data_IF_966448209140
#
_entry.id   IF_966448209140
#
_cell.length_a   1.000
_cell.length_b   1.000
_cell.length_c   1.000
_cell.angle_alpha   90.00
_cell.angle_beta   90.00
_cell.angle_gamma   90.00
#
_symmetry.space_group_name_H-M   'P 1'
#
loop_
_entity.id
_entity.type
_entity.pdbx_description
1 polymer ?
#
# COMPACT_ATOMS: atom_id res chain seq x y z
N UNK A 1 -22.66 14.52 -11.94
CA UNK A 1 -21.99 15.68 -10.48
C UNK A 1 -20.61 15.53 -10.52
N UNK A 2 -19.47 16.30 -10.61
CA UNK A 2 -18.32 16.96 -9.94
C UNK A 2 -16.99 15.30 -9.63
N UNK A 3 -16.38 15.18 -10.91
CA UNK A 3 -15.62 14.32 -10.74
C UNK A 3 -13.96 15.10 -10.22
N UNK A 4 -14.09 16.22 -9.66
CA UNK A 4 -13.47 18.12 -10.06
C UNK A 4 -12.53 18.39 -9.03
N UNK A 5 -12.70 17.81 -7.38
CA UNK A 5 -12.22 18.13 -6.37
C UNK A 5 -11.74 16.95 -5.51
N UNK A 6 -10.06 17.16 -5.94
CA UNK A 6 -8.68 16.23 -5.89
C UNK A 6 -7.65 17.09 -6.26
N UNK A 7 -6.92 17.96 -6.33
CA UNK A 7 -5.57 18.26 -6.64
C UNK A 7 -4.72 17.31 -5.44
N UNK A 8 -3.83 16.37 -6.16
CA UNK A 8 -3.25 16.27 -4.83
C UNK A 8 -1.78 16.60 -4.31
N UNK A 9 -1.79 18.62 -4.84
CA UNK A 9 -0.32 19.00 -4.49
C UNK A 9 0.08 19.17 -3.29
N UNK A 10 -0.76 19.67 -2.23
CA UNK A 10 -0.14 19.63 -0.96
C UNK A 10 0.70 18.71 -0.40
N UNK A 11 0.20 16.74 -0.69
CA UNK A 11 0.86 15.97 0.16
C UNK A 11 1.83 15.96 -0.24
N UNK A 12 2.24 15.29 -1.34
CA UNK A 12 3.63 14.79 -2.09
C UNK A 12 4.92 15.87 -1.66
N UNK A 13 4.78 17.07 -1.74
CA UNK A 13 5.53 18.38 -1.43
C UNK A 13 6.14 18.30 -0.06
N UNK A 14 5.83 18.31 1.21
CA UNK A 14 5.88 18.98 2.44
C UNK A 14 6.72 17.08 2.79
N UNK A 15 6.31 15.89 2.39
CA UNK A 15 6.69 14.49 2.45
C UNK A 15 8.08 14.65 2.22
N UNK A 16 8.87 15.20 0.73
CA UNK A 16 10.01 15.08 0.36
C UNK A 16 11.02 15.87 1.17
N UNK A 17 10.74 16.94 1.70
CA UNK A 17 11.54 17.80 2.95
C UNK A 17 11.95 17.24 3.93
N UNK A 18 10.57 16.35 4.20
CA UNK A 18 11.26 15.49 5.56
C UNK A 18 12.30 14.17 5.21
N UNK A 19 11.85 13.34 4.04
CA UNK A 19 13.08 12.61 3.61
C UNK A 19 14.10 12.90 3.80
N UNK A 20 14.25 14.41 2.71
CA UNK A 20 15.55 14.99 2.79
C UNK A 20 16.34 15.40 4.05
N UNK A 21 15.32 15.84 4.69
CA UNK A 21 16.36 16.32 6.30
C UNK A 21 16.59 14.73 7.06
N UNK A 22 16.16 13.67 6.94
CA UNK A 22 16.24 12.29 7.70
C UNK A 22 17.35 11.84 7.04
N UNK A 23 17.69 11.70 5.33
CA UNK A 23 19.14 11.73 5.01
C UNK A 23 20.02 12.68 5.13
N UNK A 24 19.93 13.68 5.37
CA UNK A 24 20.99 14.25 5.66
C UNK A 24 22.10 14.39 7.38
N UNK A 25 20.63 14.09 8.17
CA UNK A 25 20.77 13.58 9.67
C UNK A 25 21.58 12.00 9.58
N UNK A 26 21.24 10.90 8.50
CA UNK A 26 21.76 9.46 8.75
C UNK A 26 23.30 9.83 8.00
N UNK A 27 23.52 10.62 6.85
CA UNK A 27 24.75 10.99 6.33
C UNK A 27 25.67 11.85 7.33
N UNK A 28 25.17 12.70 8.01
CA UNK A 28 26.02 13.22 8.85
C UNK A 28 26.36 12.61 10.08
N UNK A 29 25.95 11.79 10.59
CA UNK A 29 25.65 11.01 11.75
C UNK A 29 26.57 9.58 11.49
N UNK A 30 26.53 8.44 9.86
CA UNK A 30 27.02 7.76 9.87
C UNK A 30 28.67 8.08 9.32
N UNK A 31 28.89 9.39 8.50
CA UNK A 31 30.28 9.86 8.71
C UNK A 31 30.97 10.80 9.48
N UNK A 32 30.43 10.71 10.50
CA UNK A 32 30.89 11.02 11.90
C UNK A 32 31.08 12.57 11.61
N UNK A 33 30.61 13.48 11.14
CA UNK A 33 30.63 14.67 10.69
C UNK A 33 30.61 15.91 11.52
N UNK A 34 31.02 16.09 12.80
CA UNK A 34 30.41 17.21 13.64
C UNK A 34 30.84 18.33 13.42
N UNK A 35 30.23 19.37 13.53
CA UNK A 35 30.24 20.75 13.35
C UNK A 35 29.90 21.33 11.47
N UNK A 36 30.22 20.47 10.96
CA UNK A 36 29.68 20.73 9.69
C UNK A 36 28.31 21.45 9.39
N UNK A 37 28.38 23.05 8.96
CA UNK A 37 27.02 23.75 8.46
C UNK A 37 26.43 23.05 7.55
N UNK A 38 25.32 22.70 7.24
CA UNK A 38 24.15 21.64 6.52
C UNK A 38 23.22 22.94 6.55
N UNK A 39 23.01 23.02 4.81
CA UNK A 39 21.97 23.77 4.25
C UNK A 39 21.27 22.59 3.71
N UNK A 40 19.96 23.20 3.69
CA UNK A 40 18.57 22.32 2.60
C UNK A 40 17.81 23.32 1.69
N UNK A 41 17.95 22.85 0.16
CA UNK A 41 17.40 23.82 -0.96
C UNK A 41 16.12 22.57 -1.19
N UNK A 42 15.47 23.50 -1.56
CA UNK A 42 14.24 23.00 -2.04
C UNK A 42 13.85 24.24 -3.65
N UNK A 43 12.80 23.26 -4.14
CA UNK A 43 12.18 24.22 -5.26
C UNK A 43 10.61 24.41 -5.10
N UNK A 44 9.88 23.51 -4.15
CA UNK A 44 8.88 23.57 -3.56
C UNK A 44 8.84 25.57 -2.52
N UNK A 45 8.18 26.25 -3.22
CA UNK A 45 8.22 27.17 -2.36
C UNK A 45 7.33 27.43 -1.33
N UNK A 46 6.05 26.92 -1.47
CA UNK A 46 4.89 26.30 -0.65
C UNK A 46 5.33 25.84 0.88
N UNK A 47 5.99 24.67 -0.04
CA UNK A 47 6.31 23.98 1.24
C UNK A 47 7.73 24.51 2.27
N UNK A 48 8.62 25.34 1.44
CA UNK A 48 9.51 25.99 2.35
C UNK A 48 8.72 27.69 3.30
N UNK A 49 7.56 27.59 2.74
CA UNK A 49 6.67 28.77 3.25
C UNK A 49 6.32 28.37 4.47
N UNK A 50 5.70 26.88 4.56
CA UNK A 50 5.27 26.55 5.65
C UNK A 50 6.05 26.29 6.44
N UNK A 51 7.64 25.06 6.29
CA UNK A 51 8.14 25.50 7.06
C UNK A 51 9.07 26.62 7.91
N UNK A 52 9.34 27.69 7.27
CA UNK A 52 9.76 29.02 7.63
C UNK A 52 9.00 29.84 8.76
N UNK A 53 7.08 29.54 8.16
CA UNK A 53 6.71 30.71 8.81
C UNK A 53 5.82 29.86 10.23
N UNK A 54 5.02 30.89 11.24
CA UNK A 54 4.91 30.06 12.53
C UNK A 54 3.38 29.77 12.51
N UNK A 55 3.07 29.05 11.77
CA UNK A 55 1.29 29.31 11.99
C UNK A 55 0.45 27.88 12.12
N UNK A 56 -1.13 28.21 11.81
CA UNK A 56 -1.58 26.89 12.68
C UNK A 56 -2.07 26.22 11.16
N UNK A 57 -0.94 25.44 10.42
CA UNK A 57 -1.47 24.32 9.31
C UNK A 57 -2.31 23.07 9.82
N UNK A 58 -2.79 22.83 9.04
CA UNK A 58 -3.50 21.64 8.81
C UNK A 58 -2.72 20.30 9.47
N UNK A 59 -3.88 19.49 10.40
CA UNK A 59 -2.86 18.74 11.08
C UNK A 59 -1.50 17.65 9.95
N UNK A 60 -1.84 17.62 9.03
CA UNK A 60 -0.85 16.49 8.31
C UNK A 60 0.61 17.42 8.02
N UNK A 61 0.51 18.45 7.66
CA UNK A 61 1.39 19.76 6.98
C UNK A 61 2.05 19.70 8.81
N UNK A 62 1.32 20.23 9.78
CA UNK A 62 1.96 20.64 11.19
C UNK A 62 2.56 19.93 11.61
N UNK A 63 2.45 18.31 12.00
CA UNK A 63 2.96 17.07 12.04
C UNK A 63 4.31 17.19 10.98
N UNK A 64 4.54 17.24 10.09
CA UNK A 64 5.60 17.17 9.24
C UNK A 64 6.98 18.23 9.46
N UNK A 65 5.93 19.55 9.02
CA UNK A 65 6.93 20.54 9.30
C UNK A 65 7.60 20.71 11.23
N UNK A 66 6.45 20.16 11.68
CA UNK A 66 7.45 19.69 13.38
C UNK A 66 8.70 18.76 13.48
N UNK A 67 8.36 17.60 12.62
CA UNK A 67 9.28 16.75 12.32
C UNK A 67 10.75 17.21 11.42
N UNK A 68 10.57 17.55 10.91
CA UNK A 68 11.32 18.53 9.73
C UNK A 68 12.13 19.54 10.81
N UNK A 69 11.55 20.68 11.46
CA UNK A 69 12.15 21.74 12.16
C UNK A 69 13.02 20.86 13.51
N UNK A 70 12.41 19.32 14.03
CA UNK A 70 13.08 18.70 14.94
C UNK A 70 14.97 17.93 14.32
N UNK A 71 15.10 18.17 13.15
CA UNK A 71 15.76 17.88 12.59
C UNK A 71 16.99 18.75 11.56
N UNK A 72 16.39 19.92 11.88
CA UNK A 72 16.71 20.95 10.78
C UNK A 72 16.39 22.59 11.75
N UNK A 73 17.38 23.44 11.27
CA UNK A 73 17.13 24.87 11.59
C UNK A 73 16.27 25.20 10.84
N UNK A 74 14.86 26.46 10.59
CA UNK A 74 14.58 26.89 9.59
C UNK A 74 15.07 27.78 8.79
N UNK A 75 16.00 28.48 9.53
CA UNK A 75 17.09 29.16 9.03
C UNK A 75 17.78 29.02 7.81
N UNK A 76 17.85 27.19 7.82
CA UNK A 76 18.94 26.64 6.85
C UNK A 76 18.26 26.16 5.35
N UNK A 77 17.21 26.46 5.30
CA UNK A 77 16.11 26.38 4.36
C UNK A 77 16.02 27.23 3.26
N UNK A 78 16.51 27.25 2.23
CA UNK A 78 17.07 27.91 0.92
C UNK A 78 15.57 27.29 -0.09
N UNK A 79 15.47 28.30 -0.96
CA UNK A 79 14.60 28.44 -2.46
C UNK A 79 16.24 27.94 -3.47
N UNK A 80 15.66 26.96 -4.34
CA UNK A 80 16.48 26.59 -5.73
C UNK A 80 15.53 26.52 -6.29
N UNK A 81 15.63 27.73 -7.43
CA UNK A 81 14.47 27.59 -8.44
C UNK A 81 15.08 26.11 -9.02
N UNK A 82 13.37 25.90 -9.81
CA UNK A 82 13.99 24.72 -10.49
C UNK A 82 14.22 24.16 -11.24
N UNK A 83 15.02 25.27 -12.35
CA UNK A 83 16.21 25.20 -13.66
C UNK A 83 17.67 24.55 -12.95
N UNK A 84 17.65 24.85 -12.30
CA UNK A 84 18.87 25.49 -11.02
C UNK A 84 18.68 23.75 -10.01
N UNK A 85 17.73 22.63 -9.58
CA UNK A 85 17.36 21.91 -9.04
C UNK A 85 18.08 20.36 -9.77
N UNK A 86 19.31 20.08 -9.08
CA UNK A 86 19.93 18.67 -9.68
C UNK A 86 19.00 17.48 -9.21
N UNK A 87 18.12 17.67 -8.28
CA UNK A 87 17.10 16.39 -8.02
C UNK A 87 16.21 16.45 -8.99
N UNK A 88 15.80 17.29 -9.91
CA UNK A 88 15.06 17.26 -10.85
C UNK A 88 15.60 16.47 -12.16
N UNK A 89 16.96 16.23 -12.11
CA UNK A 89 17.09 15.35 -13.02
C UNK A 89 16.95 14.14 -12.60
N UNK A 90 17.14 13.97 -11.22
CA UNK A 90 16.77 12.45 -10.73
C UNK A 90 15.50 11.92 -10.96
N UNK A 91 14.64 12.77 -10.46
CA UNK A 91 13.05 12.66 -10.21
C UNK A 91 12.44 12.46 -11.41
N UNK A 92 12.86 13.43 -12.47
CA UNK A 92 12.06 13.55 -14.18
C UNK A 92 12.36 12.70 -14.88
N UNK A 93 13.93 12.12 -14.79
CA UNK A 93 14.47 11.34 -16.18
C UNK A 93 15.30 11.64 -16.70
N UNK A 94 16.48 10.96 -17.31
CA UNK A 94 17.22 11.94 -18.31
C UNK A 94 18.25 10.92 -19.38
N UNK A 95 18.50 11.53 -20.20
CA UNK A 95 19.14 10.50 -21.04
C UNK A 95 20.68 10.09 -20.32
N UNK A 96 22.06 9.30 -20.68
CA UNK A 96 22.99 9.08 -20.23
C UNK A 96 24.03 10.17 -20.98
N UNK A 97 23.68 10.78 -21.82
CA UNK A 97 24.50 11.63 -22.75
C UNK A 97 24.40 13.38 -22.21
N UNK A 98 22.64 13.29 -21.85
CA UNK A 98 22.29 14.61 -20.75
C UNK A 98 22.95 14.56 -19.69
N UNK A 99 23.23 13.05 -18.61
CA UNK A 99 23.82 13.03 -17.57
C UNK A 99 24.82 13.21 -17.34
N UNK A 100 25.93 13.10 -18.37
CA UNK A 100 27.09 13.11 -18.17
C UNK A 100 27.74 14.84 -19.05
N UNK A 101 26.29 15.96 -19.47
CA UNK A 101 26.63 16.81 -19.18
C UNK A 101 26.37 17.79 -18.08
N UNK A 102 25.75 16.96 -17.31
CA UNK A 102 25.76 17.97 -16.07
C UNK A 102 26.40 17.47 -15.01
N UNK A 103 26.74 18.50 -14.07
CA UNK A 103 27.71 17.91 -12.83
C UNK A 103 27.20 17.21 -12.06
N UNK A 104 26.12 16.12 -12.00
CA UNK A 104 24.95 15.65 -11.14
C UNK A 104 26.28 15.00 -9.81
N UNK A 105 27.15 14.20 -10.19
CA UNK A 105 28.26 14.07 -9.26
C UNK A 105 29.03 14.89 -8.08
N UNK A 106 29.18 15.78 -9.12
CA UNK A 106 30.04 17.27 -8.00
C UNK A 106 29.07 18.19 -8.08
N UNK A 107 27.61 18.47 -7.97
CA UNK A 107 26.81 19.35 -7.90
C UNK A 107 26.51 20.71 -8.52
N UNK A 108 25.63 21.62 -8.06
CA UNK A 108 25.58 22.79 -9.10
C UNK A 108 26.99 23.79 -8.48
N UNK A 109 27.50 24.26 -9.41
CA UNK A 109 28.49 25.15 -9.35
C UNK A 109 28.66 26.26 -8.59
N UNK A 110 26.87 26.89 -8.48
CA UNK A 110 26.79 27.72 -6.75
C UNK A 110 27.19 27.71 -5.52
N UNK A 111 27.08 26.13 -5.28
CA UNK A 111 27.66 25.24 -4.11
C UNK A 111 29.37 25.35 -4.11
N UNK A 112 30.07 25.42 -5.16
CA UNK A 112 31.10 25.88 -5.12
C UNK A 112 31.72 27.35 -4.70
N UNK A 113 31.03 28.11 -4.68
CA UNK A 113 30.79 29.59 -4.91
C UNK A 113 30.90 29.64 -2.88
N UNK A 114 31.36 30.83 -2.82
CA UNK A 114 30.98 31.34 -1.35
C UNK A 114 29.55 31.27 -1.05
N UNK A 115 29.26 31.42 -0.24
CA UNK A 115 27.83 31.40 0.67
C UNK A 115 27.10 32.77 0.19
N UNK A 116 27.77 33.99 -0.15
CA UNK A 116 27.37 35.17 -0.33
C UNK A 116 27.03 35.24 -1.99
N UNK A 117 27.67 34.44 -2.50
CA UNK A 117 27.40 34.34 -3.98
C UNK A 117 26.45 33.46 -4.43
N UNK A 118 25.72 32.66 -3.28
CA UNK A 118 24.45 31.83 -3.71
C UNK A 118 23.43 32.92 -3.95
N UNK A 119 22.43 31.87 -5.01
CA UNK A 119 21.20 32.42 -5.32
C UNK A 119 20.45 32.58 -4.37
N UNK A 120 19.97 34.06 -4.08
CA UNK A 120 19.13 35.05 -3.14
C UNK A 120 17.84 34.38 -3.02
N UNK A 121 17.15 33.85 -2.13
CA UNK A 121 15.50 33.60 -2.17
C UNK A 121 14.55 34.70 -2.26
N UNK A 122 15.01 35.21 -3.24
CA UNK A 122 13.89 36.27 -4.04
C UNK A 122 12.81 35.23 -4.69
N UNK A 123 11.66 35.05 -3.69
CA UNK A 123 10.78 34.16 -4.92
C UNK A 123 9.23 34.86 -4.10
N UNK A 124 8.05 34.54 -4.93
CA UNK A 124 6.64 35.51 -4.46
C UNK A 124 6.37 34.17 -4.41
N UNK A 125 5.57 33.87 -2.99
CA UNK A 125 5.02 32.24 -2.77
C UNK A 125 3.64 32.80 -3.27
N UNK A 126 2.86 32.05 -4.15
CA UNK A 126 1.01 31.73 -3.92
C UNK A 126 0.77 31.74 -2.44
N UNK A 127 0.08 32.57 -2.13
CA UNK A 127 -0.65 32.66 -1.10
C UNK A 127 -1.71 32.17 -0.30
N UNK A 128 -2.49 31.65 -1.75
CA UNK A 128 -3.89 31.28 -1.91
C UNK A 128 -3.26 29.65 -1.63
N UNK A 129 -2.65 28.89 -2.50
CA UNK A 129 -2.27 27.82 -1.88
C UNK A 129 -1.42 27.06 -0.65
N UNK A 130 -0.86 28.34 -0.39
CA UNK A 130 -0.71 28.59 1.71
C UNK A 130 -1.53 28.60 2.33
N UNK A 131 -2.41 29.04 1.80
CA UNK A 131 -3.82 29.57 2.88
C UNK A 131 -4.97 28.17 2.93
N UNK A 132 -4.88 27.43 1.57
CA UNK A 132 -5.50 26.48 1.17
C UNK A 132 -5.54 25.18 2.53
N UNK A 133 -3.81 25.24 3.35
CA UNK A 133 -3.65 24.14 4.27
C UNK A 133 -3.69 25.20 5.47
N UNK A 134 -4.53 26.10 5.87
CA UNK A 134 -4.39 26.50 7.00
C UNK A 134 -5.62 25.51 7.62
N UNK A 135 -5.69 25.65 8.95
CA UNK A 135 -6.31 24.88 9.74
C UNK A 135 -7.88 25.37 9.86
N UNK A 136 -9.08 24.75 8.54
CA UNK A 136 -10.43 25.46 8.77
C UNK A 136 -10.68 25.31 10.37
N UNK A 137 -11.31 26.87 10.50
CA UNK A 137 -12.30 26.46 11.98
C UNK A 137 -13.34 26.09 11.30
N UNK A 138 -14.15 24.97 11.93
CA UNK A 138 -15.32 24.78 11.76
C UNK A 138 -15.87 25.58 12.71
N UNK A 139 -16.72 26.25 12.64
CA UNK A 139 -17.93 26.78 14.05
C UNK A 139 -19.63 26.26 13.37
N UNK A 140 -19.55 25.33 14.18
CA UNK A 140 -21.22 24.50 13.82
C UNK A 140 -21.77 25.48 14.91
N UNK A 141 -22.71 25.56 14.32
CA UNK A 141 -23.73 26.44 14.94
C UNK A 141 -24.96 25.03 15.09
N UNK A 142 -24.76 24.52 16.44
CA UNK A 142 -26.26 23.39 17.06
C UNK A 142 -27.28 24.10 17.56
N UNK A 143 -28.36 24.74 16.46
CA UNK A 143 -29.29 24.60 16.87
C UNK A 143 -30.82 23.59 17.14
N UNK A 144 -29.86 22.57 17.73
CA UNK A 144 -30.95 21.21 18.05
C UNK A 144 -31.97 21.80 18.97
N UNK A 145 -33.90 21.50 18.27
CA UNK A 145 -34.83 21.66 19.14
C UNK A 145 -34.60 19.93 19.97
N UNK A 146 -34.26 20.01 21.36
CA UNK A 146 -34.32 18.66 22.11
C UNK A 146 -35.20 18.10 22.08
N UNK A 147 -35.83 17.09 21.31
CA UNK A 147 -37.01 15.98 21.87
C UNK A 147 -36.18 14.72 22.54
N UNK A 148 -36.98 14.13 24.00
CA UNK A 148 -36.53 13.53 24.55
C UNK A 148 -36.85 12.04 23.49
N UNK A 149 -35.21 11.55 23.25
CA UNK A 149 -35.20 10.05 22.55
C UNK A 149 -36.07 8.86 23.51
N UNK A 150 -36.97 8.06 23.30
CA UNK A 150 -37.92 6.87 24.47
C UNK A 150 -36.31 5.81 24.81
N UNK A 151 -35.81 5.46 24.22
CA UNK A 151 -34.87 5.01 24.31
C UNK A 151 -34.07 5.10 26.03
N UNK A 152 -34.25 6.14 26.20
CA UNK A 152 -33.82 6.69 27.60
C UNK A 152 -34.57 5.48 28.58
N UNK A 153 -35.70 5.94 28.79
CA UNK A 153 -36.45 5.17 29.61
C UNK A 153 -36.21 3.25 29.69
N UNK A 154 -35.87 2.80 28.34
CA UNK A 154 -35.46 1.58 28.68
C UNK A 154 -33.86 1.00 29.96
N UNK A 155 -33.81 1.79 30.60
CA UNK A 155 -32.65 2.16 31.19
C UNK A 155 -32.61 1.85 32.77
N UNK A 156 -32.86 0.90 33.78
CA UNK A 156 -33.02 1.33 34.89
C UNK A 156 -31.98 1.90 35.57
N UNK A 157 -30.62 2.09 35.17
CA UNK A 157 -29.32 2.61 35.82
C UNK A 157 -28.88 3.76 34.86
N UNK A 158 -28.22 4.75 35.43
CA UNK A 158 -27.41 5.71 34.82
C UNK A 158 -25.92 4.63 34.27
N UNK A 159 -25.60 4.22 35.08
CA UNK A 159 -24.24 3.69 34.58
C UNK A 159 -24.31 2.07 33.44
N UNK A 160 -25.69 2.16 33.21
CA UNK A 160 -25.86 0.70 31.74
C UNK A 160 -26.50 2.06 30.62
N UNK A 161 -26.92 2.87 31.04
CA UNK A 161 -27.10 3.78 29.83
C UNK A 161 -25.36 4.33 29.28
N UNK A 162 -24.57 5.06 30.27
CA UNK A 162 -23.28 5.46 29.82
C UNK A 162 -22.76 4.62 29.51
N UNK A 163 -22.74 3.13 29.23
CA UNK A 163 -21.81 2.06 29.18
C UNK A 163 -22.85 1.82 27.44
N UNK A 164 -24.25 1.78 27.53
CA UNK A 164 -24.40 1.27 25.84
C UNK A 164 -24.29 2.62 25.23
N UNK A 165 -24.18 3.90 25.44
CA UNK A 165 -24.27 5.25 24.85
C UNK A 165 -22.63 5.16 24.68
N UNK A 166 -21.38 5.11 25.34
CA UNK A 166 -20.09 4.91 24.90
C UNK A 166 -19.54 3.86 24.07
N UNK A 167 -20.68 2.81 23.81
CA UNK A 167 -20.10 1.89 22.58
C UNK A 167 -20.64 3.10 21.18
N UNK A 168 -22.16 3.62 21.55
CA UNK A 168 -22.15 4.44 20.20
C UNK A 168 -21.67 5.46 19.71
N UNK A 169 -21.39 6.35 20.38
CA UNK A 169 -20.61 7.93 20.35
C UNK A 169 -19.81 8.32 20.90
N UNK A 170 -19.43 9.19 20.16
CA UNK A 170 -18.24 10.05 21.15
C UNK A 170 -18.73 11.20 22.29
N UNK A 171 -17.53 11.14 22.82
CA UNK A 171 -17.60 11.68 24.62
C UNK A 171 -18.48 12.92 24.17
N UNK A 172 -18.34 13.68 23.42
CA UNK A 172 -19.00 15.17 23.01
C UNK A 172 -20.69 15.32 23.31
N UNK A 173 -20.54 14.02 22.12
CA UNK A 173 -22.62 14.21 22.20
C UNK A 173 -23.36 12.79 22.99
N UNK A 174 -22.57 12.05 23.52
CA UNK A 174 -22.52 11.82 25.06
C UNK A 174 -22.45 12.49 26.57
N UNK A 175 -21.87 13.46 25.86
CA UNK A 175 -22.88 14.95 27.34
C UNK A 175 -23.78 15.61 26.99
N UNK A 176 -23.64 16.15 25.51
CA UNK A 176 -24.80 16.46 25.10
C UNK A 176 -26.08 16.15 25.52
N UNK A 177 -26.62 14.96 25.05
CA UNK A 177 -27.42 13.76 25.80
C UNK A 177 -27.86 13.40 26.98
N UNK A 178 -26.67 13.63 27.76
CA UNK A 178 -26.93 13.40 29.61
C UNK A 178 -27.67 14.77 30.01
N UNK A 179 -27.10 15.78 29.45
CA UNK A 179 -27.83 17.32 29.79
C UNK A 179 -28.72 17.43 29.99
N UNK A 180 -30.06 16.58 28.93
CA UNK A 180 -31.38 16.80 28.53
C UNK A 180 -32.09 15.82 29.52
N UNK A 181 -31.29 15.27 30.46
CA UNK A 181 -32.28 14.73 31.85
C UNK A 181 -31.69 14.45 33.20
N UNK A 182 -30.21 15.41 33.21
CA UNK A 182 -29.28 15.22 34.62
C UNK A 182 -28.35 16.05 34.37
N UNK A 183 -28.88 17.39 35.32
CA UNK A 183 -27.42 18.21 35.71
C UNK A 183 -26.23 17.55 36.39
N UNK A 184 -25.21 17.33 36.21
CA UNK A 184 -23.88 16.26 36.02
C UNK A 184 -23.06 17.44 36.48
N UNK A 185 -22.38 17.47 37.64
CA UNK A 185 -21.49 18.38 37.80
C UNK A 185 -20.09 17.96 37.06
N UNK A 186 -19.05 18.47 36.92
CA UNK A 186 -18.05 18.07 35.91
C UNK A 186 -18.51 17.02 34.84
N UNK A 187 -19.38 16.90 34.11
CA UNK A 187 -19.98 15.63 33.28
C UNK A 187 -18.89 14.88 32.23
N UNK A 188 -18.34 16.41 31.64
CA UNK A 188 -17.45 15.81 30.91
C UNK A 188 -16.36 14.64 31.85
N UNK A 189 -16.19 15.02 32.58
CA UNK A 189 -14.57 14.53 33.32
C UNK A 189 -15.45 13.17 33.92
N UNK A 190 -16.18 13.23 34.25
CA UNK A 190 -16.76 11.45 34.85
C UNK A 190 -17.17 10.79 33.82
N UNK A 191 -17.90 11.55 32.54
CA UNK A 191 -18.24 10.41 31.56
C UNK A 191 -16.42 9.97 30.57
N UNK A 192 -15.48 11.07 30.41
CA UNK A 192 -14.02 10.47 30.27
C UNK A 192 -13.47 9.31 31.03
N UNK A 193 -13.87 9.82 32.34
CA UNK A 193 -13.41 8.51 33.44
C UNK A 193 -14.00 6.99 32.98
N UNK A 194 -15.31 7.19 32.51
CA UNK A 194 -15.93 6.21 32.52
C UNK A 194 -15.91 5.89 31.48
N UNK A 195 -15.50 6.20 30.51
CA UNK A 195 -15.06 5.38 28.92
C UNK A 195 -13.95 4.93 28.94
N UNK A 196 -12.96 5.64 30.06
CA UNK A 196 -11.26 5.36 30.06
C UNK A 196 -11.20 4.11 31.19
N UNK A 197 -12.30 3.61 31.30
CA UNK A 197 -12.29 2.33 32.51
C UNK A 197 -13.41 1.29 31.64
N UNK A 198 -13.83 2.04 30.40
CA UNK A 198 -14.40 0.64 29.54
C UNK A 198 -13.29 -0.11 28.93
N UNK A 199 -13.77 -1.27 29.27
CA UNK A 199 -12.36 -2.29 28.48
C UNK A 199 -13.46 -2.31 26.95
N UNK A 200 -14.36 -2.59 26.30
CA UNK A 200 -14.50 -2.31 25.26
C UNK A 200 -14.13 -1.11 24.19
N UNK A 201 -14.71 0.24 24.94
CA UNK A 201 -13.62 1.31 24.01
C UNK A 201 -12.43 1.18 24.16
N UNK A 202 -11.90 0.86 25.48
CA UNK A 202 -10.64 0.97 25.20
C UNK A 202 -9.76 -0.09 23.72
N UNK A 203 -10.84 -1.23 23.29
CA UNK A 203 -10.45 -2.28 22.62
C UNK A 203 -10.51 -1.02 21.15
N UNK A 204 -11.34 -0.78 20.90
CA UNK A 204 -11.89 -0.34 19.73
C UNK A 204 -10.92 1.08 19.61
N UNK A 205 -10.56 1.72 20.82
CA UNK A 205 -9.81 3.06 20.42
C UNK A 205 -8.16 3.01 20.57
N UNK A 206 -7.59 2.04 21.01
CA UNK A 206 -6.73 1.35 20.92
C UNK A 206 -6.07 1.64 19.12
N UNK A 207 -4.85 2.48 19.55
CA UNK A 207 -4.09 2.51 17.91
C UNK A 207 -3.33 1.58 17.86
N UNK A 208 -3.19 1.38 16.27
CA UNK A 208 -2.76 0.36 15.61
C UNK A 208 -1.17 0.58 16.44
N UNK A 209 -0.42 -0.62 16.21
CA UNK A 209 0.83 -0.75 17.12
C UNK A 209 2.16 0.05 15.98
N UNK A 210 2.73 0.91 16.25
CA UNK A 210 3.49 1.53 15.10
C UNK A 210 4.99 0.53 15.29
N UNK A 211 5.22 -0.35 14.47
CA UNK A 211 6.52 -0.62 14.63
C UNK A 211 7.42 -0.34 13.67
N UNK A 212 8.64 -0.47 13.61
CA UNK A 212 9.95 -0.35 13.17
C UNK A 212 9.71 -0.66 11.43
N UNK A 213 9.95 -0.39 10.63
CA UNK A 213 10.03 -1.20 9.21
C UNK A 213 10.49 -1.99 9.24
N UNK A 214 10.62 -3.10 9.30
CA UNK A 214 11.54 -4.47 9.30
C UNK A 214 12.23 -4.60 8.45
N UNK A 215 13.56 -5.16 8.26
CA UNK A 215 14.14 -5.42 7.05
C UNK A 215 13.29 -5.99 5.95
N UNK A 216 13.56 -5.86 5.04
CA UNK A 216 12.93 -6.69 3.86
C UNK A 216 13.84 -7.99 3.82
N UNK A 217 12.96 -9.41 4.04
CA UNK A 217 13.51 -10.70 3.63
C UNK A 217 14.43 -10.91 2.59
N UNK A 218 15.03 -11.58 2.71
CA UNK A 218 16.49 -11.92 1.92
C UNK A 218 15.95 -12.49 0.87
N UNK A 219 15.09 -13.76 0.83
CA UNK A 219 14.22 -14.20 -0.15
C UNK A 219 13.20 -13.45 -1.35
N UNK A 220 13.50 -11.88 -0.77
CA UNK A 220 12.17 -11.23 -2.08
C UNK A 220 13.89 -10.78 -2.80
N UNK A 221 15.01 -10.18 -2.26
CA UNK A 221 15.76 -8.97 -2.65
C UNK A 221 16.70 -9.85 -3.37
N UNK A 222 17.34 -10.92 -3.23
CA UNK A 222 18.23 -11.82 -3.79
C UNK A 222 18.02 -12.45 -5.09
N UNK A 223 18.94 -11.83 -5.76
CA UNK A 223 18.82 -12.80 -7.21
C UNK A 223 18.57 -14.70 -7.11
N UNK A 224 17.17 -14.81 -7.86
CA UNK A 224 16.94 -16.24 -7.70
C UNK A 224 16.35 -16.16 -8.97
N UNK A 225 15.92 -17.75 -9.79
CA UNK A 225 14.98 -17.34 -10.67
C UNK A 225 13.73 -17.59 -10.65
N UNK A 226 13.02 -17.13 -11.88
CA UNK A 226 11.78 -16.86 -11.76
C UNK A 226 10.84 -18.10 -10.93
N UNK A 227 10.38 -18.05 -10.29
CA UNK A 227 9.79 -18.83 -9.53
C UNK A 227 10.39 -19.64 -8.42
N UNK A 228 11.43 -19.34 -8.29
CA UNK A 228 12.21 -20.00 -7.27
C UNK A 228 11.59 -20.26 -6.07
N UNK A 229 11.42 -18.49 -5.27
CA UNK A 229 10.84 -18.45 -3.76
C UNK A 229 9.76 -17.73 -4.58
N UNK A 230 8.51 -18.94 -4.35
CA UNK A 230 7.09 -19.11 -4.63
C UNK A 230 6.02 -18.55 -3.20
N UNK A 231 5.39 -17.77 -3.54
CA UNK A 231 4.32 -17.68 -2.54
C UNK A 231 2.97 -18.32 -3.06
N UNK A 232 2.25 -18.87 -2.26
CA UNK A 232 0.85 -19.83 -2.74
C UNK A 232 -0.43 -18.90 -1.35
N UNK A 233 -1.73 -19.11 -2.35
CA UNK A 233 -2.90 -18.63 -2.05
C UNK A 233 -3.64 -18.77 -2.45
N UNK A 234 -4.69 -19.35 -1.88
CA UNK A 234 -6.29 -19.56 -2.12
C UNK A 234 -7.47 -18.28 -1.94
N UNK A 235 -8.16 -18.18 -3.18
CA UNK A 235 -9.08 -17.60 -3.75
C UNK A 235 -10.19 -18.15 -3.70
N UNK A 236 -11.53 -17.67 -3.14
CA UNK A 236 -12.52 -18.71 -2.92
C UNK A 236 -13.57 -18.54 -2.04
N UNK A 237 -14.60 -19.40 -2.31
CA UNK A 237 -15.41 -19.64 -3.50
C UNK A 237 -15.84 -19.05 -4.71
N UNK A 238 -15.80 -19.12 -5.59
CA UNK A 238 -16.54 -18.77 -6.78
C UNK A 238 -17.99 -19.43 -7.49
N UNK A 239 -18.48 -19.47 -7.43
CA UNK A 239 -20.00 -19.92 -8.05
C UNK A 239 -19.88 -20.53 -9.51
N UNK A 240 -19.62 -21.27 -9.87
CA UNK A 240 -20.23 -22.49 -10.84
C UNK A 240 -21.44 -22.83 -11.50
N UNK A 241 -21.72 -22.84 -12.73
CA UNK A 241 -22.80 -23.19 -13.34
C UNK A 241 -22.65 -25.04 -13.87
N UNK A 242 -23.85 -25.79 -13.39
CA UNK A 242 -25.25 -25.85 -12.80
C UNK A 242 -25.08 -24.99 -11.17
N UNK A 243 -24.48 -25.92 -10.28
CA UNK A 243 -24.20 -25.82 -8.99
C UNK A 243 -22.87 -26.22 -8.87
N UNK A 244 -21.91 -25.48 -8.68
CA UNK A 244 -20.94 -26.31 -8.31
C UNK A 244 -19.79 -24.62 -7.60
N UNK A 245 -18.58 -24.74 -6.89
CA UNK A 245 -18.01 -23.91 -6.05
C UNK A 245 -16.63 -24.68 -7.22
N UNK A 246 -15.82 -23.48 -7.30
CA UNK A 246 -14.52 -23.10 -7.37
C UNK A 246 -13.62 -22.21 -6.55
N UNK A 247 -12.40 -22.85 -6.02
CA UNK A 247 -11.58 -22.39 -5.94
C UNK A 247 -9.76 -21.63 -7.42
N UNK A 248 -9.60 -20.98 -6.24
CA UNK A 248 -8.18 -20.54 -7.55
C UNK A 248 -7.30 -20.48 -6.59
N UNK A 249 -6.08 -21.75 -7.12
CA UNK A 249 -4.68 -21.19 -6.31
C UNK A 249 -3.83 -19.73 -7.06
N UNK A 250 -3.32 -19.75 -5.97
CA UNK A 250 -2.43 -18.42 -7.06
C UNK A 250 -1.05 -19.10 -6.71
N UNK A 251 -0.01 -18.86 -7.40
CA UNK A 251 1.26 -19.21 -6.97
C UNK A 251 1.62 -17.54 -7.78
N UNK A 252 2.28 -17.00 -6.73
CA UNK A 252 3.28 -15.98 -7.04
C UNK A 252 4.95 -15.95 -6.89
N UNK A 253 5.71 -15.36 -7.99
CA UNK A 253 7.18 -15.42 -7.75
C UNK A 253 7.26 -13.76 -6.59
N UNK A 254 8.19 -14.31 -5.44
CA UNK A 254 8.21 -13.36 -4.39
C UNK A 254 9.35 -12.20 -5.71
N UNK A 255 10.38 -12.32 -6.02
CA UNK A 255 11.68 -11.74 -6.37
C UNK A 255 10.90 -11.22 -7.75
N UNK A 256 10.42 -11.39 -9.31
CA UNK A 256 9.21 -11.10 -10.26
C UNK A 256 7.90 -10.24 -9.93
N UNK A 257 7.38 -10.93 -9.28
CA UNK A 257 5.66 -10.87 -8.72
C UNK A 257 5.13 -11.16 -9.90
N UNK A 258 5.85 -12.09 -10.85
CA UNK A 258 4.95 -13.03 -11.53
C UNK A 258 3.57 -14.01 -11.17
N UNK A 259 3.01 -14.23 -11.92
CA UNK A 259 1.72 -15.04 -11.16
C UNK A 259 1.50 -16.01 -11.95
N UNK A 260 0.90 -17.90 -11.21
CA UNK A 260 0.35 -18.44 -12.01
C UNK A 260 -0.77 -19.03 -11.40
N UNK A 261 -1.81 -18.47 -11.83
CA UNK A 261 -3.51 -19.02 -11.48
C UNK A 261 -4.06 -20.88 -11.53
N UNK A 262 -4.30 -21.18 -11.03
CA UNK A 262 -5.00 -22.83 -10.92
C UNK A 262 -6.43 -23.22 -10.64
N UNK A 263 -7.40 -23.25 -11.16
CA UNK A 263 -8.69 -23.71 -10.68
C UNK A 263 -8.49 -24.83 -10.02
N UNK A 264 -9.32 -25.18 -9.25
CA UNK A 264 -9.75 -26.32 -8.09
C UNK A 264 -10.97 -26.46 -7.51
N UNK A 265 -11.30 -27.54 -7.87
CA UNK A 265 -12.95 -27.80 -7.55
C UNK A 265 -13.03 -28.27 -6.18
N UNK A 266 -12.13 -28.15 -5.10
CA UNK A 266 -12.10 -28.61 -3.76
C UNK A 266 -10.93 -27.80 -3.15
N UNK A 267 -10.80 -27.43 -1.70
CA UNK A 267 -9.53 -27.55 -0.91
C UNK A 267 -9.03 -28.46 -0.21
N UNK A 268 -8.74 -29.67 -0.81
CA UNK A 268 -8.98 -30.42 -0.23
C UNK A 268 -6.68 -30.54 -0.43
N UNK A 269 -6.05 -31.02 0.44
CA UNK A 269 -4.76 -31.32 -0.05
C UNK A 269 -4.85 -31.91 -1.36
N UNK A 270 -5.25 -33.32 -1.80
CA UNK A 270 -5.03 -33.68 -3.33
C UNK A 270 -5.39 -32.82 -4.39
N UNK A 271 -6.46 -32.05 -4.25
CA UNK A 271 -6.62 -31.31 -5.02
C UNK A 271 -5.78 -30.32 -5.41
N UNK A 272 -5.19 -29.30 -4.30
CA UNK A 272 -4.21 -28.55 -4.52
C UNK A 272 -2.47 -29.40 -4.76
N UNK A 273 -2.10 -30.40 -4.41
CA UNK A 273 -1.31 -31.21 -4.58
C UNK A 273 -1.52 -31.71 -6.71
N UNK A 274 -2.63 -31.61 -7.00
CA UNK A 274 -2.78 -31.88 -8.45
C UNK A 274 -2.34 -30.67 -9.29
N UNK A 275 -2.45 -29.35 -8.69
CA UNK A 275 -2.20 -27.87 -9.30
C UNK A 275 -0.96 -27.94 -8.53
N UNK A 276 -0.34 -27.77 -7.94
CA UNK A 276 0.68 -28.26 -7.55
C UNK A 276 2.08 -28.54 -8.56
N UNK A 277 1.46 -29.68 -8.79
CA UNK A 277 2.18 -30.64 -9.85
C UNK A 277 1.98 -29.89 -11.53
N UNK A 278 0.75 -29.76 -11.67
CA UNK A 278 0.64 -28.61 -13.44
C UNK A 278 1.60 -27.63 -13.11
N UNK A 279 1.47 -26.64 -11.72
CA UNK A 279 2.30 -25.55 -12.11
C UNK A 279 3.98 -25.46 -11.90
N UNK A 280 4.37 -27.15 -11.42
CA UNK A 280 5.86 -27.62 -11.33
C UNK A 280 6.13 -27.70 -12.53
N UNK A 281 5.37 -28.62 -13.12
CA UNK A 281 5.54 -28.51 -14.93
C UNK A 281 5.35 -27.80 -15.83
N UNK A 282 4.49 -26.73 -15.60
CA UNK A 282 4.74 -25.62 -16.87
C UNK A 282 5.37 -24.52 -15.88
N UNK A 283 6.32 -24.74 -14.86
CA UNK A 283 7.24 -23.45 -14.05
C UNK A 283 8.37 -23.34 -13.91
N UNK A 284 8.37 -24.77 -13.72
CA UNK A 284 9.36 -25.29 -12.89
C UNK A 284 9.41 -25.72 -11.62
N UNK A 285 10.37 -26.48 -10.67
CA UNK A 285 10.27 -26.20 -9.10
C UNK A 285 10.77 -25.14 -8.63
N UNK A 286 9.99 -24.92 -6.98
CA UNK A 286 10.39 -23.77 -6.50
C UNK A 286 11.64 -24.44 -5.88
N UNK A 287 12.34 -23.38 -5.17
CA UNK A 287 12.98 -23.93 -3.88
C UNK A 287 12.55 -24.15 -2.74
N UNK A 288 11.79 -23.01 -2.38
CA UNK A 288 11.28 -22.41 -1.38
C UNK A 288 10.14 -22.37 -1.65
N UNK A 289 8.81 -22.60 -0.80
CA UNK A 289 7.33 -22.09 -0.66
C UNK A 289 6.94 -21.48 0.57
N UNK A 290 6.29 -20.49 0.21
CA UNK A 290 5.27 -19.42 1.57
C UNK A 290 4.40 -20.49 1.56
N UNK A 291 3.89 -20.03 2.47
CA UNK A 291 2.01 -20.57 2.13
C UNK A 291 0.77 -20.15 3.80
N UNK A 292 0.28 -19.41 4.03
CA UNK A 292 -0.66 -19.58 5.36
C UNK A 292 -0.47 -21.33 6.10
N UNK A 293 -0.89 -21.34 7.20
CA UNK A 293 -0.95 -22.24 7.94
C UNK A 293 -2.37 -23.14 7.55
N UNK A 294 -2.83 -23.17 6.56
CA UNK A 294 -4.65 -24.05 6.24
C UNK A 294 -3.77 -24.99 5.79
N UNK A 295 -5.23 -25.92 6.28
CA UNK A 295 -4.74 -27.59 7.07
C UNK A 295 -4.34 -28.36 4.72
N UNK A 296 -4.84 -27.80 4.18
CA UNK A 296 -4.73 -28.40 2.51
C UNK A 296 -2.87 -28.07 2.38
N UNK A 297 -2.42 -27.22 2.69
CA UNK A 297 -0.81 -26.88 2.80
C UNK A 297 -0.94 -27.51 3.78
N UNK A 298 -0.50 -27.53 4.85
CA UNK A 298 0.21 -28.77 5.68
C UNK A 298 0.23 -29.83 5.64
N UNK A 299 -0.78 -30.41 4.94
CA UNK A 299 -1.17 -32.05 4.65
C UNK A 299 0.14 -32.03 3.59
N UNK A 300 -0.08 -31.32 2.61
CA UNK A 300 0.57 -31.27 1.49
C UNK A 300 2.20 -31.29 1.87
N UNK A 301 2.95 -30.38 2.65
CA UNK A 301 4.23 -30.01 3.35
C UNK A 301 4.49 -31.56 3.99
N UNK A 302 3.30 -32.22 4.38
CA UNK A 302 3.48 -33.62 5.51
C UNK A 302 3.98 -34.67 4.32
N UNK A 303 2.83 -34.34 3.35
CA UNK A 303 3.32 -35.61 2.04
C UNK A 303 4.12 -35.81 1.48
N UNK A 304 4.74 -34.34 1.16
CA UNK A 304 6.10 -34.44 0.53
C UNK A 304 7.51 -33.95 1.53
N UNK A 305 7.49 -34.66 3.08
CA UNK A 305 8.45 -34.91 3.55
C UNK A 305 8.15 -36.25 3.89
N UNK A 306 7.32 -37.23 3.62
CA UNK A 306 7.01 -38.62 3.29
C UNK A 306 8.33 -39.51 2.32
N UNK A 307 8.35 -38.25 1.24
CA UNK A 307 9.12 -39.07 -0.28
C UNK A 307 10.62 -39.38 0.26
N UNK A 308 10.74 -40.29 -0.09
CA UNK A 308 12.04 -40.70 0.17
C UNK A 308 12.97 -39.97 -1.28
N UNK A 309 13.53 -39.04 -0.64
CA UNK A 309 14.86 -38.07 -1.12
C UNK A 309 16.14 -39.01 -1.89
N UNK A 310 16.41 -39.72 -0.91
CA UNK A 310 17.74 -40.83 -1.16
C UNK A 310 17.31 -41.53 -2.32
N UNK A 311 16.72 -41.78 -2.55
CA UNK A 311 16.44 -42.41 -4.10
C UNK A 311 16.20 -41.60 -5.72
N UNK A 312 15.77 -40.06 -4.90
CA UNK A 312 15.55 -39.65 -6.17
C UNK A 312 16.27 -38.53 -5.97
N UNK A 313 17.99 -38.45 -5.49
CA UNK A 313 19.01 -37.41 -5.62
C UNK A 313 19.71 -38.03 -6.50
N UNK A 314 19.59 -39.52 -7.49
CA UNK A 314 20.35 -39.31 -8.32
C UNK A 314 20.20 -38.53 -9.61
N UNK A 315 18.52 -37.96 -9.45
CA UNK A 315 18.24 -36.63 -10.70
C UNK A 315 18.49 -35.37 -10.13
N UNK A 316 19.31 -35.15 -8.74
CA UNK A 316 19.31 -33.72 -9.03
C UNK A 316 18.25 -32.93 -8.21
N UNK A 317 17.60 -33.57 -7.61
CA UNK A 317 15.97 -33.44 -7.27
C UNK A 317 15.81 -32.92 -5.56
N UNK A 318 16.49 -31.74 -5.11
CA UNK A 318 16.08 -31.44 -3.63
C UNK A 318 15.20 -31.48 -3.08
N UNK A 319 14.53 -31.15 -1.91
CA UNK A 319 13.11 -31.01 -1.45
C UNK A 319 13.09 -29.69 -1.09
N UNK A 320 11.52 -29.16 -1.49
CA UNK A 320 10.65 -27.81 -1.51
C UNK A 320 11.29 -28.03 -0.25
N UNK A 321 11.78 -26.52 0.32
CA UNK A 321 11.86 -25.93 1.87
C UNK A 321 10.27 -25.21 2.09
N UNK A 322 9.22 -25.83 2.72
CA UNK A 322 8.10 -25.24 2.89
C UNK A 322 8.14 -24.46 4.16
N UNK A 323 7.82 -22.60 4.28
CA UNK A 323 8.08 -22.28 5.33
C UNK A 323 6.28 -21.71 5.13
N UNK A 324 6.11 -21.60 6.78
CA UNK A 324 4.62 -21.05 6.94
C UNK A 324 4.42 -19.76 7.52
N UNK A 325 3.53 -19.01 7.07
CA UNK A 325 3.55 -17.50 7.20
C UNK A 325 3.07 -17.47 9.15
N UNK A 326 3.58 -16.72 9.56
CA UNK A 326 3.00 -15.52 10.68
C UNK A 326 1.58 -15.29 10.33
N UNK A 327 0.18 -15.38 11.24
CA UNK A 327 -0.74 -14.60 10.54
C UNK A 327 -0.83 -13.37 10.52
N UNK A 328 -1.10 -13.21 9.36
CA UNK A 328 -1.38 -11.30 8.67
C UNK A 328 -0.21 -10.85 7.78
N UNK A 329 1.20 -11.86 7.95
CA UNK A 329 2.13 -11.63 7.18
C UNK A 329 2.22 -11.66 5.56
N UNK A 330 0.97 -12.15 5.21
CA UNK A 330 1.49 -12.13 4.04
C UNK A 330 1.57 -10.93 2.64
N UNK A 331 2.79 -10.94 2.17
CA UNK A 331 3.46 -9.78 1.02
C UNK A 331 2.92 -10.01 0.04
N UNK A 332 2.21 -11.05 -0.30
CA UNK A 332 1.27 -10.71 -1.74
C UNK A 332 -0.47 -10.55 -1.74
N UNK A 333 -1.00 -10.50 -0.57
CA UNK A 333 -2.31 -9.60 -0.64
C UNK A 333 -2.85 -9.08 -1.81
N UNK A 334 -1.98 -8.09 -1.84
CA UNK A 334 -2.01 -6.70 -3.03
C UNK A 334 -2.22 -7.62 -4.54
N UNK A 335 -1.69 -8.69 -4.68
CA UNK A 335 -1.92 -9.68 -6.20
C UNK A 335 -2.99 -10.02 -6.23
N UNK A 336 -3.20 -10.84 -4.95
CA UNK A 336 -4.64 -11.22 -4.73
C UNK A 336 -6.13 -10.44 -4.94
N UNK A 337 -5.61 -9.17 -4.71
CA UNK A 337 -6.24 -8.10 -4.91
C UNK A 337 -7.08 -7.66 -6.26
N UNK A 338 -5.63 -7.90 -6.98
CA UNK A 338 -5.90 -7.40 -8.38
C UNK A 338 -6.41 -8.78 -8.86
N UNK A 339 -5.94 -9.92 -8.58
CA UNK A 339 -6.54 -10.93 -9.58
C UNK A 339 -8.41 -10.90 -9.06
N UNK A 340 -8.61 -10.44 -8.41
CA UNK A 340 -10.46 -11.06 -7.25
C UNK A 340 -10.85 -9.56 -8.21
N UNK A 341 -9.94 -8.45 -8.12
CA UNK A 341 -10.60 -7.21 -9.06
C UNK A 341 -11.01 -7.44 -10.14
N UNK A 342 -10.27 -8.18 -10.63
CA UNK A 342 -10.25 -8.69 -12.55
C UNK A 342 -11.13 -9.32 -12.40
N UNK A 343 -11.10 -10.57 -11.93
CA UNK A 343 -12.20 -11.50 -11.91
C UNK A 343 -13.81 -11.00 -11.86
N UNK A 344 -14.23 -10.18 -11.02
CA UNK A 344 -15.23 -8.85 -10.57
C UNK A 344 -15.79 -8.44 -11.56
N UNK A 345 -14.41 -7.82 -12.50
CA UNK A 345 -14.70 -7.06 -13.60
C UNK A 345 -15.84 -8.03 -15.15
N UNK A 346 -14.59 -8.85 -15.25
CA UNK A 346 -14.81 -9.74 -16.46
C UNK A 346 -16.19 -10.49 -16.28
N UNK A 347 -16.25 -11.12 -14.92
CA UNK A 347 -17.77 -12.14 -15.12
C UNK A 347 -18.99 -11.70 -14.24
N UNK A 348 -18.80 -10.13 -13.74
CA UNK A 348 -19.69 -9.20 -13.47
C UNK A 348 -21.11 -9.94 -12.62
N UNK A 349 -21.99 -10.28 -13.13
CA UNK A 349 -23.16 -11.17 -12.99
C UNK A 349 -23.12 -12.72 -13.58
N UNK A 350 -22.30 -12.74 -14.51
CA UNK A 350 -22.33 -13.59 -15.31
C UNK A 350 -21.90 -15.15 -14.66
N UNK A 351 -22.43 -16.29 -14.27
CA UNK A 351 -21.57 -17.60 -14.01
C UNK A 351 -21.08 -18.26 -15.10
N UNK A 352 -20.06 -18.83 -14.65
CA UNK A 352 -19.35 -19.60 -15.47
C UNK A 352 -19.34 -21.37 -15.45
N UNK A 353 -19.12 -21.83 -16.39
CA UNK A 353 -18.82 -23.15 -16.07
C UNK A 353 -17.22 -23.41 -15.81
N UNK A 354 -16.11 -24.62 -15.37
CA UNK A 354 -14.90 -25.09 -15.66
C UNK A 354 -13.87 -24.39 -16.27
N UNK A 355 -14.21 -24.86 -17.33
CA UNK A 355 -13.72 -24.47 -18.69
C UNK A 355 -13.40 -23.34 -18.95
N UNK A 356 -14.47 -22.39 -19.34
CA UNK A 356 -14.62 -21.10 -19.05
C UNK A 356 -13.87 -20.42 -18.19
N UNK A 357 -13.89 -21.24 -16.97
CA UNK A 357 -13.06 -20.56 -15.82
C UNK A 357 -11.48 -20.39 -16.04
N UNK A 358 -11.09 -21.67 -16.49
CA UNK A 358 -9.66 -22.09 -16.59
C UNK A 358 -9.34 -20.77 -17.66
N UNK A 359 -9.92 -20.84 -18.95
CA UNK A 359 -10.02 -19.99 -19.92
C UNK A 359 -9.80 -18.80 -19.60
N UNK A 360 -10.44 -18.02 -18.77
CA UNK A 360 -10.72 -17.15 -17.57
C UNK A 360 -9.31 -16.27 -17.44
N UNK A 361 -8.98 -17.29 -16.51
CA UNK A 361 -7.28 -17.47 -15.64
C UNK A 361 -6.45 -17.40 -16.27
N UNK A 362 -6.17 -17.83 -17.75
CA UNK A 362 -5.20 -17.79 -18.34
C UNK A 362 -5.34 -16.27 -19.19
N UNK A 363 -6.10 -15.75 -19.12
CA UNK A 363 -6.50 -13.89 -19.53
C UNK A 363 -6.18 -12.88 -18.75
N UNK A 364 -6.15 -13.37 -17.11
CA UNK A 364 -6.32 -12.80 -16.38
C UNK A 364 -4.72 -12.87 -15.52
N UNK A 365 -4.08 -14.02 -15.74
CA UNK A 365 -2.67 -14.11 -15.67
C UNK A 365 -1.89 -13.69 -16.56
N UNK A 366 -2.53 -13.48 -17.97
CA UNK A 366 -1.77 -12.66 -18.88
C UNK A 366 -1.69 -11.22 -18.88
N UNK A 367 -2.73 -10.98 -18.18
CA UNK A 367 -2.95 -9.43 -18.29
C UNK A 367 -2.10 -8.94 -17.14
N UNK A 368 -2.22 -9.62 -15.82
CA UNK A 368 -1.60 -9.01 -14.64
C UNK A 368 -0.09 -9.30 -14.60
N UNK A 369 0.58 -10.46 -15.80
CA UNK A 369 1.82 -10.52 -15.86
C UNK A 369 2.51 -9.54 -16.87
N UNK A 370 1.94 -8.75 -17.49
CA UNK A 370 2.15 -7.99 -18.78
C UNK A 370 1.62 -6.42 -18.02
N UNK A 371 1.51 -6.43 -16.92
CA UNK A 371 1.63 -5.34 -15.68
C UNK A 371 3.47 -4.84 -15.98
N UNK A 372 3.70 -3.44 -15.84
CA UNK A 372 4.55 -2.51 -15.39
C UNK A 372 5.32 -2.94 -13.89
N UNK A 373 6.45 -3.29 -13.60
CA UNK A 373 7.26 -3.40 -12.03
C UNK A 373 7.62 -2.09 -12.04
N UNK A 374 8.14 -1.14 -12.75
CA UNK A 374 8.76 -0.06 -13.32
C UNK A 374 7.81 0.99 -13.38
N UNK A 375 7.93 2.74 -12.78
CA UNK A 375 7.78 3.53 -13.71
C UNK A 375 7.20 3.57 -15.00
N UNK A 376 6.14 3.93 -15.56
CA UNK A 376 5.94 4.32 -16.60
C UNK A 376 6.20 5.44 -17.43
N UNK A 377 7.23 6.30 -18.05
CA UNK A 377 7.36 7.51 -18.21
C UNK A 377 6.30 7.77 -19.67
N UNK A 378 6.38 9.36 -19.60
CA UNK A 378 4.93 9.34 -20.91
C UNK A 378 5.91 10.21 -21.86
N UNK A 379 7.64 9.64 -21.71
CA UNK A 379 8.13 10.09 -23.21
C UNK A 379 8.50 8.82 -24.13
N UNK A 380 7.89 9.04 -25.22
CA UNK A 380 8.23 7.77 -26.47
C UNK A 380 9.67 7.55 -26.49
N UNK A 381 10.58 8.32 -26.08
CA UNK A 381 12.13 7.49 -26.21
C UNK A 381 12.20 7.27 -25.02
N UNK A 382 11.53 6.67 -23.74
CA UNK A 382 12.07 5.77 -23.29
C UNK A 382 12.05 4.15 -23.01
N UNK A 383 12.96 3.49 -22.38
CA UNK A 383 13.11 2.14 -22.41
C UNK A 383 11.75 1.77 -21.57
N UNK A 384 11.42 0.71 -22.71
CA UNK A 384 9.95 -0.71 -22.36
C UNK A 384 10.05 -0.99 -20.73
N UNK A 385 9.18 -0.40 -19.51
CA UNK A 385 8.38 -1.02 -18.81
C UNK A 385 9.34 -2.38 -17.99
N UNK A 386 9.93 -2.71 -17.43
CA UNK A 386 9.75 -4.50 -17.22
C UNK A 386 8.72 -5.05 -16.43
N UNK A 387 8.05 -6.22 -17.12
CA UNK A 387 6.82 -6.48 -16.72
C UNK A 387 7.47 -7.81 -16.68
N UNK A 388 6.67 -8.46 -15.51
CA UNK A 388 6.58 -10.21 -15.35
C UNK A 388 7.05 -10.92 -16.32
N UNK A 389 5.64 -10.95 -17.67
CA UNK A 389 6.51 -11.50 -18.15
C UNK A 389 7.47 -12.26 -19.63
N UNK A 390 8.02 -10.79 -19.22
CA UNK A 390 9.20 -10.45 -19.92
C UNK A 390 10.24 -11.87 -18.99
N UNK A 391 9.94 -12.48 -18.12
CA UNK A 391 10.96 -13.51 -17.58
C UNK A 391 10.36 -14.85 -17.81
N UNK A 392 8.86 -14.67 -17.80
CA UNK A 392 8.35 -16.13 -18.12
C UNK A 392 7.98 -16.29 -19.64
N UNK A 393 8.27 -16.34 -20.67
CA UNK A 393 7.87 -16.24 -22.36
C UNK A 393 9.16 -15.56 -22.91
N UNK A 394 9.96 -16.11 -24.09
CA UNK A 394 10.44 -15.01 -24.82
C UNK A 394 9.94 -14.71 -25.81
N UNK A 395 9.28 -15.13 -26.17
CA UNK A 395 7.79 -14.83 -27.13
C UNK A 395 6.95 -13.57 -26.42
N UNK A 396 6.73 -12.18 -26.63
CA UNK A 396 6.04 -11.43 -26.20
C UNK A 396 4.48 -11.06 -27.13
N UNK A 397 4.13 -11.54 -27.75
CA UNK A 397 2.86 -11.42 -28.44
C UNK A 397 1.83 -12.44 -27.85
N UNK A 398 0.61 -12.04 -26.78
CA UNK A 398 -0.74 -12.96 -26.51
C UNK A 398 -1.66 -12.29 -26.74
N UNK A 399 -2.45 -13.25 -27.37
CA UNK A 399 -3.79 -13.27 -27.74
C UNK A 399 -3.60 -13.37 -29.29
N UNK A 400 -5.26 -13.94 -29.37
CA UNK A 400 -5.48 -14.30 -30.99
C UNK A 400 -7.00 -13.09 -30.98
N UNK A 401 -7.14 -12.08 -31.59
CA UNK A 401 -8.62 -10.88 -32.14
C UNK A 401 -9.66 -12.24 -32.36
N UNK A 402 -10.28 -13.02 -31.09
CA UNK A 402 -11.45 -13.49 -30.93
C UNK A 402 -12.51 -12.33 -31.17
N UNK A 403 -13.29 -12.61 -32.19
CA UNK A 403 -14.60 -11.70 -32.33
C UNK A 403 -15.34 -12.47 -31.03
N UNK A 404 -15.27 -10.85 -30.07
CA UNK A 404 -15.74 -11.12 -28.65
C UNK A 404 -16.99 -11.51 -28.77
N UNK A 405 -17.99 -11.84 -29.66
CA UNK A 405 -19.64 -11.60 -29.59
C UNK A 405 -20.13 -13.48 -29.92
N UNK A 406 -19.64 -14.35 -29.79
CA UNK A 406 -19.76 -15.72 -30.60
C UNK A 406 -19.49 -16.61 -29.03
N UNK A 407 -19.65 -16.44 -27.92
CA UNK A 407 -19.03 -17.31 -26.89
C UNK A 407 -19.60 -17.32 -25.85
N UNK A 408 -20.37 -15.90 -24.80
CA UNK A 408 -21.55 -15.72 -24.32
C UNK A 408 -22.96 -15.79 -25.04
N UNK A 409 -23.89 -17.12 -25.26
CA UNK A 409 -24.80 -17.18 -25.50
C UNK A 409 -25.79 -16.38 -24.32
N UNK A 410 -26.26 -14.84 -24.71
CA UNK A 410 -26.84 -14.70 -23.49
C UNK A 410 -28.35 -15.31 -23.47
N UNK A 411 -28.47 -16.17 -23.32
CA UNK A 411 -29.83 -16.72 -23.13
C UNK A 411 -30.46 -15.93 -22.81
N UNK A 412 -31.46 -15.47 -22.45
CA UNK A 412 -32.85 -14.32 -21.86
C UNK A 412 -33.29 -15.42 -20.85
N UNK A 413 -32.82 -15.20 -19.69
CA UNK A 413 -33.92 -15.80 -18.10
C UNK A 413 -35.48 -15.30 -18.37
N UNK A 414 -36.38 -16.08 -18.86
CA UNK A 414 -37.81 -16.16 -18.76
C UNK A 414 -38.14 -16.62 -17.36
#
# INVERSE_FOLDING_TARGET
MGLEEWSPEGFVIVSSQLHGSRLAKYVVTALSLKEVPTYYWTDATVALCWIQREENWGVFVNNRVKDIRSLSKKEYWRHIPGKLNPADIASRGCTLQHLSQYAWWEGPEFLKASPEAWPKSEFSPNEELIAAEMKKKIIVDLSVKIERPECFERFSSFSKIVRVFCWMICVQILAAKLRLQYWIFSSKRNIRSCVSRCVVCKRFTAKALITPPIQLHLDRVRESAIFEITGIDLCGPLLLKPRGKAWIVLFTCAVYRAIHLEPLTSLSTESFMQALKRFIAGRGRPSTVYTDNATNFRGTDNALKKIDWQKISENECYPIKWKFNPPTAAWWERLIRSVKSLLVRILGRSSVNFEELLTILCDVEASINSRPLTYISDDSDELIPSTPSLFLQDIKQVGIEYPVNDFVSTSPVR
#
